data_IF_832825377168
#
_entry.id   IF_832825377168
#
_cell.length_a   1.000
_cell.length_b   1.000
_cell.length_c   1.000
_cell.angle_alpha   90.00
_cell.angle_beta   90.00
_cell.angle_gamma   90.00
#
_symmetry.space_group_name_H-M   'P 1'
#
loop_
_entity.id
_entity.type
_entity.pdbx_description
1 polymer ?
#
# COMPACT_ATOMS: atom_id res chain seq x y z
N UNK A 1 17.20 -2.54 -15.09
CA UNK A 1 17.09 -0.55 -15.50
C UNK A 1 18.69 -0.15 -15.95
N UNK A 2 19.55 -0.87 -14.92
CA UNK A 2 21.23 -0.48 -14.72
C UNK A 2 21.75 -1.09 -16.59
N UNK A 3 21.53 -2.01 -16.48
CA UNK A 3 21.50 -3.04 -18.40
C UNK A 3 21.54 -2.13 -19.41
N UNK A 4 20.12 -1.12 -19.40
CA UNK A 4 19.55 -0.24 -20.29
C UNK A 4 19.82 0.91 -20.55
N UNK A 5 20.85 1.38 -19.56
CA UNK A 5 21.53 2.93 -19.27
C UNK A 5 22.66 3.02 -18.91
N UNK A 6 22.89 3.36 -20.52
CA UNK A 6 24.44 3.25 -21.39
C UNK A 6 25.42 4.43 -20.23
N UNK A 7 24.94 5.16 -19.89
CA UNK A 7 25.17 6.34 -18.91
C UNK A 7 24.39 7.47 -18.71
N UNK A 8 25.49 8.19 -17.26
CA UNK A 8 24.89 8.98 -16.35
C UNK A 8 23.99 10.17 -17.36
N UNK A 9 24.37 10.82 -18.44
CA UNK A 9 23.67 12.03 -19.14
C UNK A 9 22.36 11.05 -19.82
N UNK A 10 22.59 10.17 -20.53
CA UNK A 10 21.32 9.15 -20.87
C UNK A 10 20.19 9.15 -19.85
N UNK A 11 20.56 8.67 -18.19
CA UNK A 11 19.73 9.00 -17.43
C UNK A 11 19.10 10.23 -17.33
N UNK A 12 19.96 11.32 -17.25
CA UNK A 12 19.24 12.64 -17.02
C UNK A 12 18.34 12.88 -18.24
N UNK A 13 18.54 12.45 -19.43
CA UNK A 13 17.34 12.75 -20.60
C UNK A 13 16.37 12.40 -20.54
N UNK A 14 16.38 10.80 -20.26
CA UNK A 14 15.30 9.75 -20.08
C UNK A 14 14.25 10.37 -17.96
N UNK A 15 14.95 11.00 -17.33
CA UNK A 15 13.92 11.09 -16.46
C UNK A 15 13.66 12.76 -16.49
N UNK A 16 13.93 13.61 -17.57
CA UNK A 16 13.39 15.29 -17.94
C UNK A 16 12.49 15.03 -19.29
N UNK A 17 12.53 14.19 -19.88
CA UNK A 17 11.78 13.23 -20.52
C UNK A 17 10.66 13.15 -20.39
N UNK A 18 10.81 11.95 -19.25
CA UNK A 18 9.50 11.14 -18.05
C UNK A 18 8.85 12.75 -17.43
N UNK A 19 9.50 13.38 -17.11
CA UNK A 19 8.52 14.60 -16.23
C UNK A 19 7.64 15.66 -17.45
N UNK A 20 8.67 16.03 -18.47
CA UNK A 20 7.85 16.51 -19.43
C UNK A 20 6.52 15.33 -20.15
N UNK A 21 6.81 14.33 -20.31
CA UNK A 21 5.72 13.19 -21.23
C UNK A 21 4.31 13.04 -19.55
N UNK A 22 4.73 13.40 -18.74
CA UNK A 22 3.81 12.98 -17.66
C UNK A 22 3.21 14.30 -17.23
N UNK A 23 4.39 15.66 -17.38
CA UNK A 23 3.09 17.02 -17.02
C UNK A 23 2.13 17.29 -18.18
N UNK A 24 2.67 16.51 -19.41
CA UNK A 24 1.67 16.77 -20.66
C UNK A 24 0.92 15.90 -20.74
N UNK A 25 0.63 15.02 -20.23
CA UNK A 25 -0.93 13.83 -19.72
C UNK A 25 -1.38 14.56 -18.59
N UNK A 26 -0.99 15.18 -17.93
CA UNK A 26 -2.09 16.31 -16.90
C UNK A 26 -1.83 15.29 -15.32
N UNK A 27 -2.65 15.91 -14.08
CA UNK A 27 -2.93 15.84 -13.10
C UNK A 27 -2.73 14.03 -13.05
N UNK A 28 -3.93 13.70 -13.89
CA UNK A 28 -4.64 12.23 -14.31
C UNK A 28 -3.65 11.22 -14.03
N UNK A 29 -2.76 11.71 -14.86
CA UNK A 29 -1.79 10.52 -15.41
C UNK A 29 0.33 10.98 -15.01
N UNK A 30 0.13 12.29 -13.99
CA UNK A 30 1.33 12.60 -13.37
C UNK A 30 0.80 12.94 -12.32
N UNK A 31 1.37 12.58 -11.55
CA UNK A 31 1.17 13.06 -10.04
C UNK A 31 1.83 13.56 -9.16
N UNK A 32 2.20 14.48 -8.43
CA UNK A 32 3.66 15.12 -7.45
C UNK A 32 4.32 13.35 -7.20
N UNK A 33 3.55 12.38 -6.71
CA UNK A 33 3.54 10.91 -6.27
C UNK A 33 4.78 10.09 -7.11
N UNK A 34 3.70 10.03 -8.43
CA UNK A 34 4.70 9.58 -9.66
C UNK A 34 5.83 10.02 -9.81
N UNK A 35 6.06 11.48 -9.63
CA UNK A 35 7.26 12.14 -9.84
C UNK A 35 8.47 11.87 -8.71
N UNK A 36 7.79 11.58 -7.58
CA UNK A 36 8.68 11.57 -6.43
C UNK A 36 9.42 9.91 -6.65
N UNK A 37 8.35 9.03 -6.91
CA UNK A 37 9.12 7.44 -7.25
C UNK A 37 9.93 7.60 -8.22
N UNK A 38 9.92 8.18 -9.59
CA UNK A 38 10.74 8.41 -10.79
C UNK A 38 12.07 9.01 -10.15
N UNK A 39 11.86 10.07 -9.88
CA UNK A 39 13.23 10.95 -8.88
C UNK A 39 14.03 9.54 -7.92
N UNK A 40 13.45 9.00 -7.10
CA UNK A 40 14.01 8.09 -6.41
C UNK A 40 14.45 7.29 -7.18
N UNK A 41 13.79 6.34 -8.21
CA UNK A 41 14.66 5.82 -9.13
C UNK A 41 15.33 6.13 -9.54
N UNK A 42 15.81 7.57 -10.42
CA UNK A 42 16.72 7.91 -10.83
C UNK A 42 17.86 8.21 -10.05
N UNK A 43 17.51 8.38 -8.54
CA UNK A 43 18.74 8.63 -7.98
C UNK A 43 19.22 7.60 -7.40
N UNK A 44 18.40 6.62 -7.00
CA UNK A 44 18.90 5.17 -7.02
C UNK A 44 19.73 4.53 -8.39
N UNK A 45 19.75 4.60 -9.60
CA UNK A 45 20.03 4.26 -11.04
C UNK A 45 21.71 5.04 -10.82
N UNK A 46 21.53 5.96 -10.44
CA UNK A 46 22.82 7.76 -10.63
C UNK A 46 23.68 6.86 -9.27
N UNK A 47 23.50 6.61 -8.25
CA UNK A 47 24.53 6.25 -6.84
C UNK A 47 24.53 4.87 -7.73
N UNK A 48 23.97 3.63 -8.24
CA UNK A 48 24.49 2.79 -8.70
C UNK A 48 25.47 2.94 -9.94
N UNK A 49 25.72 3.43 -10.71
CA UNK A 49 26.71 3.99 -12.01
C UNK A 49 27.56 4.81 -11.34
N UNK A 50 27.67 5.15 -10.55
CA UNK A 50 28.69 6.49 -9.62
C UNK A 50 29.63 4.67 -8.46
N UNK A 51 29.35 3.77 -8.94
CA UNK A 51 29.98 2.40 -7.91
C UNK A 51 29.48 2.65 -6.44
N UNK A 52 28.32 3.53 -5.75
CA UNK A 52 27.86 3.34 -4.97
C UNK A 52 26.92 2.45 -4.50
N UNK A 53 27.20 1.39 -3.39
CA UNK A 53 26.83 0.58 -3.44
C UNK A 53 25.05 1.11 -3.01
N UNK A 54 24.09 0.62 -3.74
CA UNK A 54 22.69 1.20 -3.44
C UNK A 54 22.27 0.51 -2.42
N UNK A 55 21.91 0.97 -1.48
CA UNK A 55 21.35 0.42 -0.10
C UNK A 55 20.00 -0.15 -0.71
N UNK A 56 20.15 -1.07 -0.88
CA UNK A 56 18.53 -2.65 -1.24
C UNK A 56 17.44 -1.70 -0.67
N UNK A 57 16.66 -1.65 -0.46
CA UNK A 57 15.25 -1.47 0.90
C UNK A 57 15.48 -1.48 1.80
N UNK A 58 15.37 -0.77 2.80
CA UNK A 58 15.55 -1.24 3.97
C UNK A 58 15.33 -2.36 4.19
N UNK A 59 16.50 -3.49 4.45
CA UNK A 59 16.20 -5.05 4.76
C UNK A 59 15.37 -4.85 6.19
N UNK A 60 14.53 -5.74 6.37
CA UNK A 60 14.12 -6.38 7.25
C UNK A 60 15.12 -6.45 7.74
N UNK A 61 15.61 -6.31 9.27
CA UNK A 61 16.59 -6.40 10.45
C UNK A 61 16.91 -7.86 10.56
N UNK A 62 17.68 -8.51 10.77
CA UNK A 62 17.43 -9.56 11.60
C UNK A 62 16.83 -9.96 12.75
N UNK A 63 16.86 -9.02 13.91
CA UNK A 63 16.05 -8.88 14.83
C UNK A 63 14.88 -8.35 14.65
N UNK A 64 14.10 -8.13 13.65
CA UNK A 64 12.73 -7.58 12.96
C UNK A 64 12.12 -9.03 12.43
N UNK A 65 13.50 -9.92 12.19
CA UNK A 65 13.06 -11.42 11.48
C UNK A 65 12.68 -12.09 12.52
N UNK A 66 13.66 -12.10 14.02
CA UNK A 66 13.48 -12.63 14.87
C UNK A 66 12.65 -12.67 15.51
N UNK A 67 12.09 -11.16 15.78
CA UNK A 67 10.62 -10.72 16.29
C UNK A 67 9.07 -11.77 15.75
N UNK A 68 9.37 -11.54 14.65
CA UNK A 68 8.56 -11.94 14.25
C UNK A 68 8.44 -13.36 13.83
N UNK A 69 9.45 -14.08 13.79
CA UNK A 69 9.73 -15.46 13.38
C UNK A 69 9.21 -15.95 15.54
N UNK A 70 9.22 -15.50 16.23
CA UNK A 70 8.74 -15.59 17.69
C UNK A 70 7.15 -15.53 17.80
N UNK A 71 6.48 -14.88 16.41
CA UNK A 71 5.07 -15.02 16.78
C UNK A 71 5.51 -13.40 17.58
N UNK A 72 5.59 -13.07 17.52
CA UNK A 72 5.37 -11.87 18.30
C UNK A 72 5.22 -10.48 17.31
N UNK A 73 3.70 -9.76 17.77
CA UNK A 73 3.73 -8.48 17.51
C UNK A 73 3.97 -7.25 17.96
N UNK A 74 5.17 -6.80 17.02
CA UNK A 74 5.48 -5.00 17.54
C UNK A 74 4.76 -3.93 16.58
N UNK A 75 4.56 -2.98 17.53
CA UNK A 75 3.94 -1.82 17.19
C UNK A 75 4.90 -0.37 17.52
N UNK A 76 5.29 0.20 16.51
CA UNK A 76 6.00 0.93 16.94
C UNK A 76 5.31 2.36 16.15
N UNK A 77 5.05 3.66 17.02
CA UNK A 77 4.51 5.07 16.80
C UNK A 77 5.44 5.88 16.74
N UNK A 78 5.69 6.83 15.87
CA UNK A 78 6.68 7.98 15.84
C UNK A 78 5.73 9.14 15.28
N UNK A 79 6.20 9.91 16.09
CA UNK A 79 5.63 11.47 15.07
C UNK A 79 6.12 11.51 13.60
N UNK A 80 5.21 12.17 12.92
CA UNK A 80 5.94 12.32 11.80
C UNK A 80 5.22 13.93 10.92
N UNK A 81 5.73 14.37 9.84
CA UNK A 81 5.28 15.64 9.96
C UNK A 81 3.66 15.92 9.35
N UNK A 82 3.28 14.85 8.59
CA UNK A 82 1.70 14.72 8.35
C UNK A 82 0.74 14.12 9.21
N UNK A 83 1.72 13.58 10.30
CA UNK A 83 0.89 12.86 11.51
C UNK A 83 1.33 11.85 12.22
N UNK A 84 1.60 10.88 12.06
CA UNK A 84 2.41 9.82 12.10
C UNK A 84 2.85 8.49 11.50
N UNK A 85 4.06 8.02 11.95
CA UNK A 85 4.52 6.97 10.80
C UNK A 85 3.98 5.84 11.87
N UNK A 86 3.51 4.72 11.46
CA UNK A 86 3.09 3.33 12.10
C UNK A 86 4.11 2.72 11.52
N UNK A 87 5.22 1.45 12.79
CA UNK A 87 5.38 0.39 11.38
C UNK A 87 5.26 -1.07 12.56
N UNK A 88 4.72 -1.57 11.87
CA UNK A 88 3.93 -3.09 12.06
C UNK A 88 4.72 -4.51 11.81
N UNK A 89 5.57 -5.03 12.82
CA UNK A 89 5.86 -6.33 13.13
C UNK A 89 5.41 -7.42 12.84
N UNK A 90 5.11 -8.26 12.76
CA UNK A 90 4.20 -9.49 12.33
C UNK A 90 4.48 -10.94 11.75
N UNK A 91 4.31 -11.81 12.41
CA UNK A 91 3.94 -13.10 11.51
C UNK A 91 3.31 -13.05 10.50
N UNK A 92 3.82 -13.46 8.80
CA UNK A 92 3.08 -13.36 7.95
C UNK A 92 1.90 -13.97 7.75
N UNK A 93 0.76 -13.93 7.57
CA UNK A 93 -0.36 -14.00 7.08
C UNK A 93 -1.48 -13.77 5.77
N UNK A 94 -2.09 -14.89 5.30
CA UNK A 94 -3.25 -13.61 4.24
C UNK A 94 -4.19 -12.90 4.61
N UNK A 95 -4.05 -11.69 4.17
CA UNK A 95 -5.50 -10.43 4.76
C UNK A 95 -4.65 -9.96 6.02
N UNK A 96 -2.69 -9.92 6.49
CA UNK A 96 -2.54 -9.02 7.16
C UNK A 96 -2.69 -7.37 6.89
N UNK A 97 -2.30 -7.18 5.93
CA UNK A 97 -2.58 -5.68 5.42
C UNK A 97 -4.16 -5.44 5.44
N UNK A 98 -4.95 -6.27 4.98
CA UNK A 98 -6.54 -5.30 4.98
C UNK A 98 -6.56 -5.62 6.54
N UNK A 99 -6.35 -6.17 7.68
CA UNK A 99 -6.49 -6.51 9.13
C UNK A 99 -5.88 -5.33 9.61
N UNK A 100 -4.76 -4.92 9.45
CA UNK A 100 -4.14 -3.95 9.90
C UNK A 100 -4.72 -2.13 9.14
N UNK A 101 -4.61 -1.86 7.94
CA UNK A 101 -5.54 -1.45 7.26
C UNK A 101 -7.12 -0.68 8.56
N UNK A 102 -8.10 -1.52 8.69
CA UNK A 102 -9.02 -1.71 9.10
C UNK A 102 -9.06 -1.08 10.64
N UNK A 103 -7.96 -1.65 11.44
CA UNK A 103 -7.69 -0.86 12.64
C UNK A 103 -7.43 -0.14 12.53
N UNK A 104 -6.43 0.96 11.75
CA UNK A 104 -5.97 1.84 11.46
C UNK A 104 -7.21 2.67 11.66
N UNK A 105 -8.14 2.59 10.55
CA UNK A 105 -9.30 3.21 9.75
C UNK A 105 -10.31 3.85 11.27
N UNK A 106 -10.02 2.46 12.15
CA UNK A 106 -10.96 2.75 13.40
C UNK A 106 -10.42 3.50 14.19
N UNK A 107 -9.34 3.83 14.59
CA UNK A 107 -8.36 5.24 14.99
C UNK A 107 -8.68 6.05 14.17
N UNK A 108 -9.79 6.29 13.34
CA UNK A 108 -9.71 7.65 12.37
C UNK A 108 -8.46 8.21 11.38
N UNK A 109 -7.49 7.49 11.25
CA UNK A 109 -6.30 7.77 11.03
C UNK A 109 -6.69 7.58 9.71
N UNK A 110 -6.18 8.45 8.50
CA UNK A 110 -6.32 8.30 7.31
C UNK A 110 -4.52 7.92 6.33
N UNK A 111 -4.81 6.69 6.21
CA UNK A 111 -4.12 6.37 5.27
C UNK A 111 -3.02 6.90 4.10
N UNK A 112 -2.17 7.59 4.27
CA UNK A 112 -1.55 8.48 3.42
C UNK A 112 -0.76 7.38 2.48
N UNK A 113 0.34 6.77 3.21
CA UNK A 113 1.14 5.89 2.41
C UNK A 113 0.92 4.02 3.22
N UNK A 114 0.49 3.65 2.43
CA UNK A 114 1.52 1.88 3.09
C UNK A 114 2.79 1.06 2.08
N UNK A 115 3.59 0.54 2.57
CA UNK A 115 4.39 -0.45 2.18
C UNK A 115 4.35 -1.42 3.13
N UNK A 116 4.18 -3.09 2.53
CA UNK A 116 4.37 -3.90 3.02
C UNK A 116 5.53 -4.98 2.47
N UNK A 117 6.46 -6.04 3.17
CA UNK A 117 7.26 -6.76 2.59
C UNK A 117 7.33 -7.81 3.69
N UNK A 118 6.90 -9.14 2.92
CA UNK A 118 6.96 -10.27 3.65
C UNK A 118 8.56 -10.46 3.28
N UNK A 119 9.50 -11.26 4.74
CA UNK A 119 10.48 -11.75 4.75
C UNK A 119 10.38 -13.05 5.30
N UNK A 120 10.15 -14.15 4.63
CA UNK A 120 10.67 -16.00 5.10
C UNK A 120 9.12 -15.52 5.72
N UNK A 121 8.99 -16.05 7.26
CA UNK A 121 7.31 -16.50 7.50
C UNK A 121 7.23 -14.72 8.34
N UNK A 122 7.54 -13.70 8.22
CA UNK A 122 7.58 -12.29 8.86
C UNK A 122 7.18 -11.00 7.81
N UNK A 123 6.26 -10.35 8.50
CA UNK A 123 5.72 -8.90 7.40
C UNK A 123 5.92 -7.92 8.65
N UNK A 124 6.51 -6.88 7.27
CA UNK A 124 6.90 -5.39 7.57
C UNK A 124 6.41 -4.60 7.20
N UNK A 125 5.69 -3.61 8.14
CA UNK A 125 4.27 -3.05 7.04
C UNK A 125 5.21 -1.43 7.35
N UNK A 126 4.99 -0.38 6.96
CA UNK A 126 5.19 0.90 7.18
C UNK A 126 4.16 1.70 6.89
N UNK A 127 3.52 2.67 7.65
CA UNK A 127 2.43 3.03 7.32
C UNK A 127 2.69 4.97 7.33
N UNK A 128 2.42 5.60 6.77
CA UNK A 128 2.19 7.34 6.78
C UNK A 128 0.63 7.41 7.44
N UNK A 129 0.59 8.06 8.51
CA UNK A 129 -1.07 8.20 8.59
C UNK A 129 -1.18 9.55 9.33
N UNK A 130 -2.55 10.08 8.99
CA UNK A 130 -3.08 11.49 9.26
C UNK A 130 -3.96 11.28 10.32
N UNK A 131 -4.47 11.77 11.20
CA UNK A 131 -5.53 12.29 12.05
C UNK A 131 -6.81 12.85 11.42
N UNK A 132 -7.53 12.15 11.29
CA UNK A 132 -8.60 13.05 11.11
C UNK A 132 -8.92 14.11 11.99
N UNK A 133 -10.00 14.79 12.06
CA UNK A 133 -10.86 16.25 13.21
C UNK A 133 -11.45 15.14 14.19
N UNK A 134 -10.54 15.34 15.12
CA UNK A 134 -11.19 14.73 16.50
C UNK A 134 -10.84 13.57 16.61
N UNK A 135 -9.83 12.60 15.87
CA UNK A 135 -9.55 11.94 16.02
C UNK A 135 -8.80 11.42 17.86
N UNK A 136 -9.49 10.41 18.10
CA UNK A 136 -9.09 10.08 19.68
C UNK A 136 -7.59 9.58 19.42
N UNK A 137 -7.11 9.80 20.87
CA UNK A 137 -5.11 9.93 20.86
C UNK A 137 -5.07 8.38 20.86
N UNK A 138 -4.07 8.39 19.99
CA UNK A 138 -3.71 6.99 19.37
C UNK A 138 -2.13 6.52 20.09
N UNK A 139 -2.01 5.30 20.88
CA UNK A 139 -0.68 4.95 21.20
C UNK A 139 -0.76 3.69 20.18
N UNK A 140 0.79 2.90 20.50
CA UNK A 140 1.41 2.31 20.01
C UNK A 140 0.51 1.00 20.84
N UNK A 141 0.68 1.07 22.18
CA UNK A 141 0.14 0.02 22.34
C UNK A 141 -1.43 -0.21 22.57
N UNK A 142 -2.07 1.21 22.36
CA UNK A 142 -3.66 0.97 21.54
C UNK A 142 -3.78 0.51 20.51
N UNK A 143 -3.22 0.12 19.39
CA UNK A 143 -3.06 0.12 18.00
C UNK A 143 -2.48 -1.29 18.34
N UNK A 144 -1.69 -1.90 18.72
CA UNK A 144 -1.24 -3.35 19.34
C UNK A 144 -2.44 -4.15 19.54
N UNK A 145 -2.97 -3.57 20.74
CA UNK A 145 -3.95 -4.22 21.41
C UNK A 145 -4.97 -4.54 20.32
N UNK A 146 -5.16 -3.57 19.52
CA UNK A 146 -6.78 -3.51 18.79
C UNK A 146 -6.14 -4.80 17.31
N UNK A 147 -4.44 -3.93 17.28
CA UNK A 147 -4.38 -5.88 16.12
C UNK A 147 -4.14 -6.94 17.00
N UNK A 148 -3.69 -7.00 17.98
CA UNK A 148 -3.86 -8.30 18.55
C UNK A 148 -5.35 -9.29 18.71
N UNK A 149 -6.30 -8.32 19.18
CA UNK A 149 -7.80 -8.53 19.19
C UNK A 149 -8.61 -8.98 17.42
N UNK A 150 -7.89 -8.39 16.68
CA UNK A 150 -8.48 -8.42 15.40
C UNK A 150 -7.76 -9.80 14.34
N UNK A 151 -6.44 -10.41 14.96
CA UNK A 151 -5.64 -11.41 14.97
C UNK A 151 -7.26 -12.51 14.88
N UNK A 152 -7.96 -12.69 16.18
CA UNK A 152 -8.56 -13.64 16.48
C UNK A 152 -10.16 -13.56 15.55
N UNK A 153 -10.91 -12.48 15.57
CA UNK A 153 -12.17 -12.12 15.25
C UNK A 153 -11.69 -10.48 14.47
N UNK A 154 -12.61 -10.21 13.26
CA UNK A 154 -12.54 -9.19 12.60
C UNK A 154 -13.32 -8.42 12.76
N UNK A 155 -14.98 -9.34 12.94
CA UNK A 155 -16.14 -8.50 13.27
C UNK A 155 -16.65 -7.41 14.04
N UNK A 156 -15.71 -7.09 14.67
CA UNK A 156 -15.44 -5.79 15.48
C UNK A 156 -14.95 -4.29 14.63
N UNK A 157 -14.19 -4.86 13.82
CA UNK A 157 -13.53 -4.08 12.76
C UNK A 157 -14.97 -3.76 12.12
N UNK A 158 -15.04 -4.35 11.50
CA UNK A 158 -15.94 -4.51 10.48
C UNK A 158 -17.26 -3.78 10.56
N UNK A 159 -18.04 -4.11 11.75
CA UNK A 159 -19.27 -2.97 12.41
C UNK A 159 -18.35 -1.66 12.78
N UNK A 160 -17.84 -1.85 13.33
CA UNK A 160 -16.78 -0.14 13.25
C UNK A 160 -16.62 0.33 11.55
N UNK A 161 -16.76 -0.03 10.73
CA UNK A 161 -15.98 0.60 9.49
C UNK A 161 -17.44 0.82 8.86
N UNK A 162 -18.11 -0.24 8.84
CA UNK A 162 -19.83 -0.07 8.65
C UNK A 162 -20.26 1.21 8.81
N UNK A 163 -20.25 1.19 9.55
CA UNK A 163 -20.55 2.52 11.12
C UNK A 163 -20.26 3.81 10.42
N UNK A 164 -18.79 3.73 10.40
CA UNK A 164 -17.98 5.27 9.90
C UNK A 164 -18.77 5.58 8.20
N UNK A 165 -18.96 4.45 7.25
CA UNK A 165 -19.17 4.37 6.09
C UNK A 165 -20.30 5.15 5.83
N UNK A 166 -21.17 4.64 7.04
CA UNK A 166 -22.77 5.09 6.97
C UNK A 166 -22.90 6.79 7.49
N UNK A 167 -22.03 7.14 8.20
CA UNK A 167 -21.36 8.82 8.64
C UNK A 167 -21.37 9.21 7.42
N UNK A 168 -20.57 8.51 6.78
CA UNK A 168 -19.77 9.58 5.88
C UNK A 168 -20.93 9.78 4.32
N UNK A 169 -21.61 8.54 4.54
CA UNK A 169 -22.65 8.74 3.15
C UNK A 169 -23.67 9.96 3.74
N UNK A 170 -23.44 10.79 4.55
CA UNK A 170 -24.70 11.59 4.45
C UNK A 170 -23.85 12.57 4.28
N UNK A 171 -22.79 12.99 4.23
CA UNK A 171 -21.99 14.35 3.95
C UNK A 171 -21.78 14.28 1.82
N UNK A 172 -22.35 15.28 1.74
CA UNK A 172 -22.77 15.40 -0.18
C UNK A 172 -21.10 15.17 -0.71
N UNK A 173 -21.39 14.22 -1.57
CA UNK A 173 -20.13 13.35 -2.30
C UNK A 173 -19.73 14.56 -3.22
N UNK A 174 -18.63 14.77 -3.19
CA UNK A 174 -17.82 15.38 -4.48
C UNK A 174 -17.63 14.67 -5.61
N UNK A 175 -18.49 14.62 -6.90
CA UNK A 175 -18.12 13.75 -7.32
C UNK A 175 -17.01 13.33 -8.32
N UNK A 176 -16.71 12.03 -7.94
CA UNK A 176 -15.66 11.48 -8.03
C UNK A 176 -15.80 10.16 -9.55
N UNK A 177 -14.77 10.21 -10.53
CA UNK A 177 -15.04 8.75 -11.12
C UNK A 177 -15.42 7.38 -10.90
N UNK A 178 -16.16 6.56 -11.78
CA UNK A 178 -16.77 5.27 -11.36
C UNK A 178 -15.33 4.40 -11.22
N UNK A 179 -15.43 3.29 -9.91
CA UNK A 179 -14.45 2.83 -9.76
C UNK A 179 -13.41 2.48 -11.14
N UNK A 180 -12.21 2.51 -11.15
CA UNK A 180 -10.98 1.52 -12.47
C UNK A 180 -10.24 0.69 -11.11
N UNK A 181 -10.49 -0.62 -11.73
CA UNK A 181 -9.22 -1.74 -11.30
C UNK A 181 -8.68 -2.22 -12.90
N UNK A 182 -7.10 -2.24 -13.06
CA UNK A 182 -6.66 -2.50 -13.74
C UNK A 182 -5.88 -3.78 -13.17
N UNK A 183 -4.47 -4.58 -13.78
CA UNK A 183 -3.96 -5.10 -13.77
C UNK A 183 -2.51 -5.41 -14.83
N UNK A 184 -1.74 -5.75 -14.65
CA UNK A 184 -0.11 -5.79 -15.48
C UNK A 184 0.54 -6.78 -15.10
N UNK A 185 0.57 -7.87 -16.05
CA UNK A 185 1.58 -9.21 -15.72
C UNK A 185 3.17 -8.79 -16.33
N UNK A 186 3.64 -7.73 -17.19
CA UNK A 186 4.83 -7.46 -17.17
C UNK A 186 5.57 -6.45 -16.31
N UNK A 187 4.90 -5.52 -15.53
CA UNK A 187 5.66 -4.69 -14.65
C UNK A 187 6.29 -5.29 -13.33
N UNK A 188 6.40 -6.76 -12.97
CA UNK A 188 6.78 -7.32 -12.06
C UNK A 188 7.28 -8.69 -12.24
N UNK A 189 8.35 -9.30 -12.55
CA UNK A 189 8.93 -11.01 -12.54
C UNK A 189 8.23 -11.95 -11.57
N UNK A 190 7.58 -11.81 -10.14
CA UNK A 190 7.39 -12.29 -9.50
C UNK A 190 5.95 -12.51 -8.93
N UNK A 191 5.26 -11.06 -9.30
CA UNK A 191 4.11 -10.92 -8.72
C UNK A 191 3.07 -10.13 -9.99
N UNK A 192 1.92 -10.47 -9.83
CA UNK A 192 1.03 -9.00 -10.65
C UNK A 192 0.58 -7.93 -10.08
N UNK A 193 0.95 -6.98 -10.88
CA UNK A 193 0.69 -5.59 -10.26
C UNK A 193 -1.00 -5.31 -10.63
N UNK A 194 -1.96 -5.01 -9.49
CA UNK A 194 -3.48 -4.60 -9.52
C UNK A 194 -3.41 -3.23 -8.92
N UNK A 195 -3.69 -2.54 -10.02
CA UNK A 195 -4.31 -1.39 -9.55
C UNK A 195 -5.38 -0.72 -9.63
N UNK A 196 -5.94 0.14 -8.36
CA UNK A 196 -6.61 0.62 -7.94
C UNK A 196 -7.57 1.69 -7.86
N UNK A 197 -8.32 2.59 -8.47
CA UNK A 197 -8.88 3.72 -8.44
C UNK A 197 -10.35 4.01 -8.08
N UNK A 198 -9.97 4.84 -6.84
CA UNK A 198 -11.22 4.88 -6.23
C UNK A 198 -11.80 6.02 -5.55
N UNK A 199 -13.03 6.70 -5.57
CA UNK A 199 -13.43 7.46 -4.47
C UNK A 199 -12.92 6.67 -2.82
N UNK A 200 -11.95 7.73 -2.41
CA UNK A 200 -11.30 8.02 -1.07
C UNK A 200 -12.83 7.56 -0.20
N UNK A 201 -12.54 6.23 0.99
CA UNK A 201 -13.93 6.17 1.73
C UNK A 201 -13.32 5.46 2.92
N UNK A 202 -13.48 6.03 4.22
CA UNK A 202 -13.12 4.87 5.42
C UNK A 202 -13.17 3.33 5.18
N UNK A 203 -12.42 3.28 5.41
CA UNK A 203 -12.31 1.03 5.04
C UNK A 203 -11.94 0.91 3.91
N UNK A 204 -11.46 1.68 2.80
CA UNK A 204 -11.32 1.45 1.20
C UNK A 204 -10.12 0.30 1.50
N UNK A 205 -9.04 0.68 1.61
CA UNK A 205 -8.18 -0.27 1.87
C UNK A 205 -8.27 -1.73 2.68
N UNK A 206 -9.34 -1.88 3.87
CA UNK A 206 -9.33 -3.36 4.36
C UNK A 206 -10.51 -3.63 3.20
N UNK A 207 -11.21 -3.28 2.51
CA UNK A 207 -12.35 -3.62 1.42
C UNK A 207 -11.46 -4.52 0.84
N UNK A 208 -10.66 -3.28 -0.16
CA UNK A 208 -9.81 -4.08 -1.18
C UNK A 208 -8.78 -5.49 -0.29
N UNK A 209 -8.27 -5.15 0.42
CA UNK A 209 -7.78 -6.37 0.60
C UNK A 209 -7.88 -7.55 1.14
N UNK A 210 -8.75 -7.48 2.18
CA UNK A 210 -10.38 -8.58 1.91
C UNK A 210 -10.51 -8.94 0.53
N UNK A 211 -11.16 -8.18 -0.44
CA UNK A 211 -11.46 -8.85 -1.43
C UNK A 211 -10.33 -9.60 -1.96
N UNK A 212 -9.32 -9.44 -2.11
CA UNK A 212 -7.60 -9.74 -2.28
C UNK A 212 -7.81 -11.43 -1.45
N UNK A 213 -7.74 -11.16 -0.23
CA UNK A 213 -7.69 -12.19 0.24
C UNK A 213 -8.78 -13.43 0.20
N UNK A 214 -9.73 -12.41 0.22
CA UNK A 214 -11.40 -13.91 -0.60
C UNK A 214 -11.17 -15.07 -1.74
N UNK A 215 -10.12 -13.88 -2.94
CA UNK A 215 -9.51 -14.54 -3.81
C UNK A 215 -8.57 -15.68 -3.62
N UNK A 216 -8.64 -16.10 -2.64
CA UNK A 216 -7.08 -16.36 -2.54
C UNK A 216 -5.82 -16.49 -2.84
N UNK A 217 -5.47 -14.59 -2.76
CA UNK A 217 -4.69 -14.03 -3.65
C UNK A 217 -3.90 -13.28 -2.02
N UNK A 218 -2.37 -12.75 -2.33
CA UNK A 218 -1.88 -12.70 -1.31
C UNK A 218 -0.82 -11.64 -1.53
N UNK A 219 -1.13 -10.45 -0.64
CA UNK A 219 0.07 -9.43 -0.97
C UNK A 219 0.66 -9.41 -0.40
N UNK A 220 1.76 -8.95 -1.52
CA UNK A 220 3.57 -9.22 -1.14
C UNK A 220 3.94 -7.89 -1.18
N UNK A 221 3.55 -6.70 -1.60
CA UNK A 221 3.62 -5.14 -1.26
C UNK A 221 2.44 -4.20 -1.84
N UNK A 222 2.24 -3.38 -1.03
CA UNK A 222 1.06 -2.44 -1.43
C UNK A 222 1.44 -1.10 -1.39
N UNK A 223 1.28 -0.15 -1.84
CA UNK A 223 1.93 1.08 -2.47
C UNK A 223 0.40 1.90 -2.37
N UNK A 224 -0.18 2.34 -1.48
CA UNK A 224 -1.23 3.26 -1.24
C UNK A 224 -1.05 4.85 -1.22
N UNK A 225 -2.27 5.90 -2.07
CA UNK A 225 -1.90 7.33 -2.22
C UNK A 225 -3.04 7.58 -2.49
N UNK A 226 -3.86 8.79 -1.28
CA UNK A 226 -4.60 9.52 -1.84
C UNK A 226 -4.74 10.71 -2.50
N UNK A 227 -4.74 11.32 -3.48
CA UNK A 227 -4.91 12.27 -3.92
C UNK A 227 -6.37 13.06 -4.01
N UNK A 228 -6.27 13.54 -3.10
CA UNK A 228 -7.81 14.73 -2.75
C UNK A 228 -8.67 14.13 -2.25
N UNK A 229 -9.98 13.55 -3.63
CA UNK A 229 -10.73 12.56 -2.80
C UNK A 229 -10.80 11.01 -3.41
N UNK A 230 -9.43 10.77 -4.59
CA UNK A 230 -9.33 9.85 -5.08
C UNK A 230 -8.46 8.48 -4.20
N UNK A 231 -8.57 7.51 -3.93
CA UNK A 231 -7.58 6.91 -3.75
C UNK A 231 -6.78 6.26 -5.03
N UNK A 232 -5.64 5.95 -4.80
CA UNK A 232 -4.92 5.07 -6.13
C UNK A 232 -3.87 4.31 -5.34
N UNK A 233 -4.63 3.11 -5.37
CA UNK A 233 -3.51 1.87 -4.43
C UNK A 233 -3.02 0.81 -5.48
N UNK A 234 -1.72 0.73 -5.74
CA UNK A 234 -1.22 -0.02 -6.56
C UNK A 234 -0.78 -1.44 -5.45
N UNK A 235 -1.18 -2.93 -5.58
CA UNK A 235 -1.01 -3.98 -5.30
C UNK A 235 -0.64 -4.51 -5.90
N UNK A 236 0.84 -5.23 -5.03
CA UNK A 236 1.61 -5.83 -6.04
C UNK A 236 1.62 -7.30 -5.07
N UNK A 237 0.75 -8.09 -5.85
CA UNK A 237 0.39 -9.43 -5.57
C UNK A 237 0.76 -11.54 -6.16
N UNK A 238 0.47 -12.24 -5.71
CA UNK A 238 0.72 -13.17 -6.27
C UNK A 238 0.06 -15.01 -5.88
N UNK A 239 -0.17 -16.01 -6.37
CA UNK A 239 -0.99 -16.85 -5.78
C UNK A 239 -0.24 -17.01 -4.86
N UNK A 240 -0.90 -18.18 -3.34
CA UNK A 240 -0.47 -18.30 -2.36
C UNK A 240 0.80 -19.74 -2.44
N UNK A 241 0.59 -20.31 -3.53
CA UNK A 241 1.89 -20.99 -3.59
C UNK A 241 3.48 -20.38 -4.29
N UNK A 242 3.14 -18.64 -4.66
CA UNK A 242 4.22 -17.74 -5.17
C UNK A 242 3.54 -17.92 -7.06
N UNK A 243 4.31 -16.90 -6.92
CA UNK A 243 4.18 -16.28 -8.63
C UNK A 243 3.16 -15.18 -8.96
N UNK A 244 3.33 -14.55 -10.12
CA UNK A 244 2.29 -13.99 -10.78
C UNK A 244 0.82 -14.88 -11.16
N UNK A 245 -0.44 -14.10 -10.94
CA UNK A 245 -1.52 -14.55 -11.76
C UNK A 245 -1.05 -14.57 -13.06
N UNK A 246 -2.29 -15.93 -13.38
CA UNK A 246 -2.65 -15.94 -14.78
C UNK A 246 -3.12 -14.66 -15.32
N UNK A 247 -3.39 -14.22 -16.57
CA UNK A 247 -4.08 -13.38 -17.21
C UNK A 247 -5.92 -13.75 -16.44
N UNK A 248 -6.21 -14.76 -17.16
CA UNK A 248 -7.42 -14.92 -16.85
C UNK A 248 -7.76 -14.73 -14.77
N UNK A 249 -7.09 -15.35 -14.25
CA UNK A 249 -6.99 -15.05 -12.97
C UNK A 249 -7.18 -13.84 -12.31
N UNK A 250 -5.83 -12.51 -13.32
CA UNK A 250 -5.97 -11.65 -12.89
C UNK A 250 -7.21 -10.43 -13.00
N UNK A 251 -7.67 -11.54 -14.01
CA UNK A 251 -9.22 -10.78 -14.71
C UNK A 251 -10.35 -11.03 -13.54
N UNK A 252 -10.82 -12.36 -13.61
CA UNK A 252 -11.61 -12.76 -11.94
C UNK A 252 -11.61 -11.78 -11.03
N UNK A 253 -10.25 -11.47 -10.21
CA UNK A 253 -9.31 -10.93 -9.37
C UNK A 253 -9.98 -9.33 -9.54
N UNK A 254 -9.51 -8.86 -10.75
CA UNK A 254 -9.50 -7.27 -10.87
C UNK A 254 -11.25 -7.16 -11.05
N UNK A 255 -12.44 -8.33 -12.02
CA UNK A 255 -13.77 -8.10 -11.70
C UNK A 255 -14.24 -8.20 -10.31
N UNK A 256 -14.17 -8.99 -9.80
CA UNK A 256 -14.78 -9.38 -8.19
C UNK A 256 -13.87 -7.87 -7.31
N UNK A 257 -12.55 -6.93 -7.33
CA UNK A 257 -12.76 -6.04 -6.66
C UNK A 257 -13.58 -4.79 -7.31
N UNK A 258 -13.67 -4.75 -8.57
CA UNK A 258 -14.23 -4.06 -9.00
C UNK A 258 -16.02 -3.52 -8.75
N UNK A 259 -16.02 -5.05 -8.59
CA UNK A 259 -17.60 -5.14 -7.89
C UNK A 259 -18.17 -5.00 -6.29
N UNK A 260 -16.88 -5.32 -5.43
CA UNK A 260 -16.51 -4.49 -4.23
C UNK A 260 -16.95 -2.92 -4.37
N UNK A 261 -16.62 -2.35 -4.86
CA UNK A 261 -16.42 -0.58 -4.98
C UNK A 261 -17.17 -0.25 -5.74
N UNK A 262 -17.81 -0.59 -6.24
CA UNK A 262 -19.43 0.12 -6.89
C UNK A 262 -20.57 -0.40 -5.70
#
# INVERSE_FOLDING_TARGET
VLALIPDANTLELLHALSIADGEATGSAGWSDWKATLVAELVNRVRKAMSGVEVAQQPQVSDEQVALAAKGDLRVVLEAHSSGYAVEVISPDKPGLLSLVAGVINTFRLDVRSARTKSHGSSAVMKWIVTPEPHAPAVTAQNLRSEIEKAFNDTSHIEDKLIARAQAYASIPAIPVPDPIVEFYNDGATDATIIEVRSHDRPGLLFRIGAGITQSKVDIRSAIVTTLGAEAIDTLYVSELTGGPLSDERANEVASRLLQLLK
#
